data_IF_192814318775
#
_entry.id   IF_192814318775
#
_cell.length_a   1.000
_cell.length_b   1.000
_cell.length_c   1.000
_cell.angle_alpha   90.00
_cell.angle_beta   90.00
_cell.angle_gamma   90.00
#
_symmetry.space_group_name_H-M   'P 1'
#
loop_
_entity.id
_entity.type
_entity.pdbx_description
1 polymer ?
#
# COMPACT_ATOMS: atom_id res chain seq x y z
N UNK A 1 -26.81 -20.04 -34.18
CA UNK A 1 -25.57 -20.07 -34.23
C UNK A 1 -24.56 -18.73 -34.31
N UNK A 2 -24.77 -17.91 -35.18
CA UNK A 2 -24.64 -16.02 -34.71
C UNK A 2 -24.17 -15.78 -33.72
N UNK A 3 -25.28 -15.90 -32.94
CA UNK A 3 -25.42 -15.28 -31.01
C UNK A 3 -23.95 -15.96 -30.50
N UNK A 4 -23.94 -17.24 -30.18
CA UNK A 4 -22.51 -17.80 -30.10
C UNK A 4 -21.46 -17.11 -30.36
N UNK A 5 -21.24 -17.18 -31.61
CA UNK A 5 -20.24 -16.53 -32.38
C UNK A 5 -20.11 -15.19 -32.05
N UNK A 6 -21.00 -14.26 -32.01
CA UNK A 6 -20.90 -12.70 -31.91
C UNK A 6 -20.17 -12.87 -29.94
N UNK A 7 -20.76 -13.49 -29.26
CA UNK A 7 -20.30 -13.82 -27.93
C UNK A 7 -18.88 -14.21 -27.64
N UNK A 8 -18.58 -15.13 -28.82
CA UNK A 8 -17.36 -15.91 -28.71
C UNK A 8 -15.93 -14.52 -28.99
N UNK A 9 -16.46 -14.08 -30.78
CA UNK A 9 -15.86 -12.97 -30.39
C UNK A 9 -15.59 -11.88 -30.14
N UNK A 10 -16.37 -11.34 -28.87
CA UNK A 10 -16.52 -10.11 -28.15
C UNK A 10 -15.64 -10.69 -26.94
N UNK A 11 -15.80 -11.82 -26.48
CA UNK A 11 -14.83 -12.29 -25.40
C UNK A 11 -13.61 -12.18 -26.31
N UNK A 12 -12.79 -12.89 -27.09
CA UNK A 12 -11.72 -12.96 -27.68
C UNK A 12 -10.85 -11.19 -27.71
N UNK A 13 -11.89 -10.50 -28.37
CA UNK A 13 -11.53 -8.61 -28.10
C UNK A 13 -10.82 -8.38 -27.29
N UNK A 14 -12.07 -8.72 -26.12
CA UNK A 14 -11.37 -8.38 -24.75
C UNK A 14 -10.13 -8.88 -23.99
N UNK A 15 -10.17 -10.02 -24.25
CA UNK A 15 -9.12 -11.12 -23.79
C UNK A 15 -7.83 -10.18 -24.64
N UNK A 16 -7.52 -10.22 -25.62
CA UNK A 16 -6.66 -9.50 -26.08
C UNK A 16 -6.54 -7.99 -26.04
N UNK A 17 -7.36 -7.44 -25.57
CA UNK A 17 -7.06 -5.52 -24.92
C UNK A 17 -6.20 -5.96 -23.40
N UNK A 18 -7.28 -6.93 -22.99
CA UNK A 18 -6.71 -7.57 -20.88
C UNK A 18 -5.20 -7.85 -21.94
N UNK A 19 -5.01 -8.60 -22.58
CA UNK A 19 -3.34 -9.36 -23.11
C UNK A 19 -2.05 -7.86 -22.43
N UNK A 20 -2.88 -7.00 -23.76
CA UNK A 20 -1.81 -5.68 -24.28
C UNK A 20 -2.43 -4.96 -22.62
N UNK A 21 -3.04 -4.26 -22.04
CA UNK A 21 -2.82 -3.38 -20.99
C UNK A 21 -2.31 -4.33 -19.82
N UNK A 22 -2.09 -6.10 -19.63
CA UNK A 22 -1.04 -6.87 -19.15
C UNK A 22 0.88 -6.28 -19.06
N UNK A 23 0.66 -6.37 -20.82
CA UNK A 23 2.21 -6.25 -21.14
C UNK A 23 2.62 -4.83 -20.59
N UNK A 24 1.64 -3.79 -20.75
CA UNK A 24 2.14 -3.04 -20.65
C UNK A 24 2.37 -2.62 -19.36
N UNK A 25 1.53 -2.88 -18.30
CA UNK A 25 1.78 -2.66 -16.90
C UNK A 25 3.06 -3.39 -16.39
N UNK A 26 3.07 -5.00 -16.74
CA UNK A 26 4.19 -4.97 -17.13
C UNK A 26 5.97 -4.29 -17.35
N UNK A 27 5.51 -3.84 -18.40
CA UNK A 27 6.84 -2.82 -18.91
C UNK A 27 6.97 -1.45 -18.09
N UNK A 28 5.98 -0.57 -17.50
CA UNK A 28 5.68 0.33 -16.91
C UNK A 28 6.65 -0.20 -15.26
N UNK A 29 6.18 -1.27 -14.66
CA UNK A 29 6.76 -1.81 -13.83
C UNK A 29 8.40 -2.19 -13.49
N UNK A 30 8.50 -2.64 -14.75
CA UNK A 30 10.22 -2.80 -15.29
C UNK A 30 10.71 -1.63 -14.95
N UNK A 31 10.40 -0.50 -15.94
CA UNK A 31 10.94 0.83 -15.54
C UNK A 31 10.90 1.54 -14.30
N UNK A 32 10.13 1.49 -13.65
CA UNK A 32 9.83 1.73 -12.49
C UNK A 32 10.76 1.35 -11.23
N UNK A 33 11.02 -0.08 -11.46
CA UNK A 33 12.04 -1.14 -10.50
C UNK A 33 13.09 -0.61 -11.04
N UNK A 34 13.57 -0.49 -11.96
CA UNK A 34 14.77 -0.33 -12.99
C UNK A 34 15.44 1.46 -11.92
N UNK A 35 14.74 2.68 -12.19
CA UNK A 35 14.28 3.69 -11.50
C UNK A 35 14.92 3.79 -10.16
N UNK A 36 14.26 2.74 -9.22
CA UNK A 36 14.09 2.83 -8.17
C UNK A 36 14.98 1.70 -7.23
N UNK A 37 15.87 0.72 -8.35
CA UNK A 37 16.92 0.14 -7.70
C UNK A 37 15.93 -1.04 -6.91
N UNK A 38 15.00 -1.96 -7.39
CA UNK A 38 14.36 -2.45 -6.75
C UNK A 38 13.92 -3.60 -7.51
N UNK A 39 14.76 -4.87 -7.08
CA UNK A 39 14.74 -5.95 -7.50
C UNK A 39 13.83 -6.96 -7.23
N UNK A 40 12.38 -6.94 -6.88
CA UNK A 40 11.57 -7.54 -6.60
C UNK A 40 10.36 -8.03 -7.05
N UNK A 41 9.59 -9.39 -7.40
CA UNK A 41 8.29 -9.08 -8.11
C UNK A 41 7.18 -8.51 -7.68
N UNK A 42 6.11 -8.06 -8.59
CA UNK A 42 5.43 -7.48 -8.00
C UNK A 42 4.33 -7.87 -6.86
N UNK A 43 4.33 -9.51 -6.81
CA UNK A 43 3.82 -9.98 -5.82
C UNK A 43 4.28 -9.65 -4.69
N UNK A 44 5.71 -10.02 -4.24
CA UNK A 44 6.80 -9.89 -3.16
C UNK A 44 6.64 -8.54 -2.72
N UNK A 45 6.60 -7.02 -3.60
CA UNK A 45 6.25 -5.90 -3.70
C UNK A 45 5.51 -5.54 -2.76
N UNK A 46 4.22 -5.86 -3.69
CA UNK A 46 3.11 -6.01 -2.50
C UNK A 46 2.93 -6.57 -0.96
N UNK A 47 2.82 -7.37 -1.04
CA UNK A 47 3.17 -8.25 0.20
C UNK A 47 4.43 -7.77 1.29
N UNK A 48 5.59 -7.17 0.97
CA UNK A 48 6.21 -5.99 1.55
C UNK A 48 5.35 -4.90 2.09
N UNK A 49 4.67 -3.69 1.32
CA UNK A 49 4.52 -3.05 1.42
C UNK A 49 3.31 -3.26 2.23
N UNK A 50 2.31 -4.45 1.92
CA UNK A 50 1.36 -4.57 3.34
C UNK A 50 1.83 -5.15 4.48
N UNK A 51 2.72 -5.59 4.67
CA UNK A 51 3.78 -5.82 5.99
C UNK A 51 4.13 -4.56 6.91
N UNK A 52 4.87 -3.80 5.86
CA UNK A 52 5.40 -2.52 6.10
C UNK A 52 3.74 -1.79 6.82
N UNK A 53 3.04 -1.76 5.95
CA UNK A 53 1.60 -0.88 6.21
C UNK A 53 1.48 -1.23 7.92
N UNK A 54 1.21 -2.68 7.93
CA UNK A 54 0.77 -3.06 9.47
C UNK A 54 1.61 -3.00 10.79
N UNK A 55 2.73 -3.09 10.19
CA UNK A 55 3.83 -2.68 11.34
C UNK A 55 4.06 -1.36 11.93
N UNK A 56 3.91 -0.01 10.59
CA UNK A 56 3.61 1.00 11.11
C UNK A 56 2.34 1.82 12.06
N UNK A 57 1.44 0.47 11.51
CA UNK A 57 -0.05 0.83 12.33
C UNK A 57 -0.04 0.06 13.45
N UNK A 58 0.76 -0.75 13.99
CA UNK A 58 0.77 -1.48 15.71
C UNK A 58 2.21 -0.65 15.90
N UNK A 59 3.34 -0.09 15.11
CA UNK A 59 4.05 0.75 16.27
C UNK A 59 3.49 2.17 16.57
N UNK A 60 2.81 2.88 15.75
CA UNK A 60 1.66 4.17 15.98
C UNK A 60 0.77 3.61 17.31
N UNK A 61 -0.04 2.85 17.07
CA UNK A 61 -0.88 2.66 18.19
C UNK A 61 -0.39 1.93 19.55
N UNK A 62 0.90 1.49 19.43
CA UNK A 62 1.80 1.21 20.59
C UNK A 62 2.58 2.56 20.92
N UNK A 63 2.86 3.10 20.24
CA UNK A 63 3.67 4.29 20.67
C UNK A 63 2.34 5.59 21.33
N UNK A 64 0.70 5.35 20.65
CA UNK A 64 0.06 6.02 21.42
C UNK A 64 -0.76 5.69 23.15
N UNK A 65 -0.77 4.60 23.07
CA UNK A 65 -1.02 3.89 24.00
C UNK A 65 -0.06 3.82 25.17
N UNK A 66 1.58 3.99 24.70
CA UNK A 66 2.78 4.56 25.71
C UNK A 66 2.35 5.86 26.44
N UNK A 67 2.40 6.94 25.44
CA UNK A 67 1.68 8.00 25.34
C UNK A 67 0.81 8.57 26.69
N UNK A 68 -0.37 7.78 25.51
CA UNK A 68 -1.47 7.58 26.66
C UNK A 68 -0.81 7.60 28.57
N UNK A 69 -0.20 6.53 28.70
CA UNK A 69 -0.12 5.70 30.30
C UNK A 69 0.84 7.30 30.75
N UNK A 70 1.48 7.94 30.18
CA UNK A 70 2.55 9.11 30.22
C UNK A 70 2.29 9.94 30.78
N UNK A 71 0.48 10.24 30.19
CA UNK A 71 0.39 11.70 29.72
C UNK A 71 -1.37 11.80 31.62
N UNK A 72 -1.66 10.13 31.79
CA UNK A 72 -2.26 9.68 32.86
C UNK A 72 -0.82 10.23 34.29
N UNK A 73 0.12 9.43 34.08
CA UNK A 73 0.74 9.76 35.30
C UNK A 73 1.22 10.45 35.64
N UNK A 74 1.49 11.51 34.50
CA UNK A 74 1.48 13.33 34.53
C UNK A 74 0.37 14.32 34.77
N UNK A 75 -0.51 13.64 34.66
CA UNK A 75 -2.34 13.91 34.46
C UNK A 75 -2.08 15.43 33.97
N UNK A 76 -1.44 15.22 32.68
CA UNK A 76 -1.77 16.27 31.51
C UNK A 76 -2.40 15.48 30.25
N UNK A 77 -2.72 16.02 29.36
CA UNK A 77 -3.05 15.93 27.93
C UNK A 77 -2.01 15.10 26.62
N UNK A 78 -2.32 14.61 26.53
CA UNK A 78 -1.74 13.89 25.30
C UNK A 78 -0.59 14.49 24.48
N UNK A 79 -1.82 15.86 24.04
CA UNK A 79 -0.88 16.74 23.26
C UNK A 79 0.39 17.65 23.95
N UNK A 80 0.07 17.60 25.07
CA UNK A 80 1.27 18.48 26.14
C UNK A 80 2.56 16.94 26.03
N UNK A 81 2.45 15.97 25.85
CA UNK A 81 3.17 15.05 25.81
C UNK A 81 4.00 14.67 24.20
N UNK A 82 2.97 15.14 23.49
CA UNK A 82 3.61 15.46 21.97
C UNK A 82 4.28 16.85 21.46
N UNK A 83 4.12 17.61 22.27
CA UNK A 83 4.67 18.81 22.33
C UNK A 83 6.35 18.69 22.66
N UNK A 84 6.04 17.94 24.06
CA UNK A 84 7.48 18.07 25.24
C UNK A 84 8.41 17.01 24.02
N UNK A 85 7.92 16.50 23.54
CA UNK A 85 8.56 15.19 22.96
C UNK A 85 9.23 15.73 21.47
N UNK A 86 8.97 17.07 20.69
CA UNK A 86 8.83 17.77 19.27
C UNK A 86 8.11 16.89 18.76
N UNK A 87 6.93 16.14 18.43
CA UNK A 87 6.27 15.36 17.63
C UNK A 87 5.23 16.08 17.21
N UNK A 88 4.94 15.64 15.62
CA UNK A 88 3.49 16.39 15.12
C UNK A 88 2.79 15.57 15.28
N UNK A 89 1.27 15.48 15.10
CA UNK A 89 0.10 14.80 15.68
C UNK A 89 -0.50 14.67 13.80
N UNK A 90 0.12 15.62 12.97
CA UNK A 90 -0.29 15.05 11.57
C UNK A 90 0.46 14.01 10.75
N UNK A 91 1.54 13.29 11.05
CA UNK A 91 2.13 12.10 10.59
C UNK A 91 1.55 10.51 11.05
#
# INVERSE_FOLDING_TARGET
MDNIVARINKKNTKLKDLMASCDQLELNFKELCETNNIEVTPYNLNDKHIKNLKKYNELRDTGLRLVQFIANEKNCRIKEIFEEMNFSTED
#
